data_IF_302209015336
#
_entry.id   IF_302209015336
#
_cell.length_a   1.000
_cell.length_b   1.000
_cell.length_c   1.000
_cell.angle_alpha   90.00
_cell.angle_beta   90.00
_cell.angle_gamma   90.00
#
_symmetry.space_group_name_H-M   'P 1'
#
loop_
_entity.id
_entity.type
_entity.pdbx_description
1 polymer ?
2 non-polymer ?
3 water ?
#
# COMPACT_ATOMS: atom_id res chain seq x y z
N UNK A 2 -13.49 -23.31 -1.85
CA UNK A 2 -13.21 -21.88 -1.72
C UNK A 2 -11.85 -21.60 -1.07
N UNK A 3 -11.48 -20.33 -1.03
CA UNK A 3 -10.24 -19.89 -0.43
C UNK A 3 -10.60 -18.97 0.71
N UNK A 4 -9.63 -18.70 1.57
CA UNK A 4 -9.81 -17.77 2.69
C UNK A 4 -8.59 -16.89 2.73
N UNK A 5 -8.81 -15.58 2.84
CA UNK A 5 -7.76 -14.59 3.01
C UNK A 5 -7.92 -14.00 4.40
N UNK A 6 -6.87 -14.09 5.21
CA UNK A 6 -6.90 -13.49 6.53
C UNK A 6 -5.94 -12.32 6.54
N UNK A 7 -6.39 -11.19 7.08
CA UNK A 7 -5.60 -9.97 7.14
C UNK A 7 -5.39 -9.60 8.61
N UNK A 8 -4.18 -9.77 9.11
CA UNK A 8 -3.87 -9.40 10.48
C UNK A 8 -3.54 -7.91 10.51
N UNK A 9 -4.50 -7.09 10.93
CA UNK A 9 -4.31 -5.64 10.95
C UNK A 9 -3.76 -5.22 12.31
N UNK A 10 -2.72 -4.39 12.30
CA UNK A 10 -2.14 -3.85 13.52
C UNK A 10 -2.67 -2.44 13.78
N UNK A 11 -3.09 -2.19 15.01
CA UNK A 11 -3.72 -0.94 15.40
C UNK A 11 -3.11 -0.53 16.73
N UNK A 12 -2.63 0.70 16.87
CA UNK A 12 -2.09 1.11 18.16
C UNK A 12 -3.18 1.01 19.23
N UNK A 13 -2.74 1.01 20.48
CA UNK A 13 -3.65 0.80 21.59
C UNK A 13 -4.81 1.80 21.56
N UNK A 14 -6.02 1.30 21.75
CA UNK A 14 -7.16 2.16 21.90
C UNK A 14 -7.74 2.72 20.63
N UNK A 15 -7.24 2.28 19.46
CA UNK A 15 -7.75 2.71 18.17
C UNK A 15 -8.57 1.64 17.48
N UNK A 16 -8.70 0.46 18.09
CA UNK A 16 -9.63 -0.54 17.61
C UNK A 16 -11.07 -0.08 17.52
N UNK A 17 -11.58 0.67 18.50
CA UNK A 17 -12.91 1.29 18.29
C UNK A 17 -12.95 2.16 17.04
N UNK A 18 -11.88 2.93 16.83
CA UNK A 18 -11.77 3.75 15.62
C UNK A 18 -11.77 2.88 14.36
N UNK A 19 -10.82 1.94 14.27
CA UNK A 19 -10.83 1.00 13.14
C UNK A 19 -12.18 0.29 13.02
N UNK A 20 -12.91 0.16 14.11
CA UNK A 20 -14.21 -0.50 14.02
C UNK A 20 -15.26 0.42 13.40
N UNK A 21 -15.38 1.64 13.93
CA UNK A 21 -16.26 2.63 13.33
C UNK A 21 -15.96 2.82 11.84
N UNK A 22 -14.74 2.51 11.39
CA UNK A 22 -14.41 2.62 9.97
C UNK A 22 -14.97 1.46 9.15
N UNK A 23 -15.07 0.26 9.71
CA UNK A 23 -15.77 -0.78 8.96
C UNK A 23 -17.26 -0.51 8.95
N UNK A 24 -17.77 0.23 9.94
CA UNK A 24 -19.21 0.50 10.03
C UNK A 24 -19.54 1.81 9.32
N UNK A 25 -19.14 2.93 9.93
CA UNK A 25 -19.46 4.26 9.45
C UNK A 25 -18.47 4.71 8.36
N UNK A 26 -18.29 3.87 7.34
CA UNK A 26 -17.46 4.27 6.20
C UNK A 26 -17.79 3.52 4.91
N UNK A 27 -17.32 2.29 4.76
CA UNK A 27 -17.61 1.57 3.53
C UNK A 27 -17.36 0.08 3.63
N UNK A 28 -18.24 -0.64 4.30
CA UNK A 28 -18.13 -2.09 4.40
C UNK A 28 -18.57 -2.80 3.14
N UNK A 29 -18.33 -2.22 1.96
CA UNK A 29 -19.02 -2.59 0.72
C UNK A 29 -18.08 -3.27 -0.25
N UNK A 30 -18.25 -4.60 -0.38
CA UNK A 30 -17.45 -5.47 -1.23
C UNK A 30 -18.21 -6.79 -1.31
N UNK A 31 -19.45 -6.81 -0.79
CA UNK A 31 -20.26 -8.02 -0.83
C UNK A 31 -20.89 -8.26 -2.19
N UNK A 32 -20.81 -7.28 -3.08
CA UNK A 32 -21.18 -7.48 -4.47
C UNK A 32 -19.96 -7.56 -5.37
N UNK A 33 -18.79 -7.80 -4.79
CA UNK A 33 -17.65 -8.22 -5.57
C UNK A 33 -17.83 -9.67 -5.98
N UNK A 34 -17.49 -10.04 -7.21
CA UNK A 34 -17.85 -11.37 -7.71
C UNK A 34 -16.99 -12.45 -7.08
N UNK A 35 -17.63 -13.56 -6.73
CA UNK A 35 -17.00 -14.60 -5.95
C UNK A 35 -16.82 -14.29 -4.47
N UNK A 36 -17.19 -13.10 -4.02
CA UNK A 36 -17.06 -12.77 -2.60
C UNK A 36 -18.10 -13.53 -1.79
N UNK A 37 -17.67 -14.05 -0.66
CA UNK A 37 -18.57 -14.81 0.21
C UNK A 37 -18.64 -14.17 1.59
N UNK A 38 -18.42 -12.85 1.68
CA UNK A 38 -18.52 -12.17 2.96
C UNK A 38 -17.35 -12.32 3.92
N UNK A 39 -17.18 -11.33 4.78
CA UNK A 39 -16.07 -11.33 5.71
C UNK A 39 -16.54 -11.21 7.14
N UNK A 40 -15.69 -11.65 8.07
CA UNK A 40 -15.81 -11.30 9.47
C UNK A 40 -14.65 -10.40 9.88
N UNK A 41 -14.97 -9.43 10.73
CA UNK A 41 -13.99 -8.62 11.42
C UNK A 41 -13.92 -9.10 12.87
N UNK A 42 -12.76 -9.58 13.29
CA UNK A 42 -12.59 -10.20 14.60
C UNK A 42 -11.76 -9.27 15.48
N UNK A 43 -12.34 -8.86 16.63
CA UNK A 43 -11.64 -8.11 17.65
C UNK A 43 -10.89 -9.05 18.57
N UNK A 44 -9.59 -8.85 18.78
CA UNK A 44 -8.82 -9.81 19.58
C UNK A 44 -9.06 -9.60 21.07
N UNK A 45 -9.05 -10.70 21.80
CA UNK A 45 -9.18 -10.70 23.25
C UNK A 45 -8.01 -11.38 23.93
N UNK A 46 -7.57 -12.54 23.44
CA UNK A 46 -6.41 -13.17 24.03
C UNK A 46 -5.67 -13.94 22.96
N UNK A 47 -4.41 -14.25 23.27
CA UNK A 47 -3.46 -14.72 22.28
C UNK A 47 -3.07 -13.68 21.27
N UNK A 48 -3.76 -12.54 21.22
CA UNK A 48 -3.61 -11.68 20.06
C UNK A 48 -3.90 -10.22 20.39
N UNK A 49 -3.29 -9.33 19.59
CA UNK A 49 -3.54 -7.90 19.64
C UNK A 49 -3.93 -7.32 18.29
N UNK A 50 -3.91 -8.11 17.23
CA UNK A 50 -4.25 -7.70 15.89
C UNK A 50 -5.69 -8.02 15.55
N UNK A 51 -6.37 -7.09 14.86
CA UNK A 51 -7.68 -7.40 14.27
C UNK A 51 -7.49 -8.38 13.13
N UNK A 52 -8.36 -9.38 13.07
CA UNK A 52 -8.34 -10.28 11.94
C UNK A 52 -9.52 -9.94 11.04
N UNK A 53 -9.26 -9.87 9.74
CA UNK A 53 -10.29 -9.82 8.71
C UNK A 53 -10.29 -11.16 8.04
N UNK A 54 -11.33 -11.94 8.24
CA UNK A 54 -11.45 -13.26 7.60
C UNK A 54 -12.45 -13.14 6.48
N UNK A 55 -12.00 -13.43 5.25
CA UNK A 55 -12.82 -13.31 4.04
C UNK A 55 -12.79 -14.64 3.30
N UNK A 56 -13.95 -15.11 2.85
CA UNK A 56 -14.01 -16.30 2.01
C UNK A 56 -14.30 -15.89 0.57
N UNK A 57 -13.87 -16.73 -0.38
CA UNK A 57 -14.02 -16.46 -1.80
C UNK A 57 -14.13 -17.77 -2.54
N UNK A 58 -14.82 -17.74 -3.69
CA UNK A 58 -15.00 -18.96 -4.47
C UNK A 58 -13.68 -19.47 -5.02
N UNK A 59 -12.76 -18.56 -5.29
CA UNK A 59 -11.51 -18.87 -5.96
C UNK A 59 -10.53 -17.76 -5.61
N UNK A 60 -9.28 -17.94 -6.00
CA UNK A 60 -8.33 -16.85 -5.80
C UNK A 60 -8.55 -15.74 -6.81
N UNK A 61 -8.95 -16.11 -8.03
CA UNK A 61 -9.30 -15.12 -9.04
C UNK A 61 -10.42 -14.21 -8.55
N UNK A 62 -11.37 -14.77 -7.78
CA UNK A 62 -12.34 -13.91 -7.10
C UNK A 62 -11.63 -12.91 -6.19
N UNK A 63 -10.67 -13.38 -5.38
CA UNK A 63 -9.94 -12.45 -4.52
C UNK A 63 -9.21 -11.39 -5.33
N UNK A 64 -8.49 -11.82 -6.37
CA UNK A 64 -7.70 -10.86 -7.14
C UNK A 64 -8.57 -9.86 -7.87
N UNK A 65 -9.82 -10.20 -8.21
CA UNK A 65 -10.67 -9.18 -8.78
C UNK A 65 -10.81 -8.00 -7.82
N UNK A 66 -10.95 -8.29 -6.53
CA UNK A 66 -11.04 -7.20 -5.56
C UNK A 66 -9.70 -6.46 -5.46
N UNK A 67 -8.66 -7.17 -5.03
CA UNK A 67 -7.36 -6.55 -4.78
C UNK A 67 -6.86 -5.78 -5.99
N UNK A 68 -6.77 -6.44 -7.15
CA UNK A 68 -6.23 -5.82 -8.35
C UNK A 68 -7.26 -4.97 -9.10
N UNK A 69 -8.49 -4.87 -8.62
CA UNK A 69 -9.44 -3.99 -9.24
C UNK A 69 -9.72 -2.75 -8.40
N UNK A 70 -10.90 -2.76 -7.76
CA UNK A 70 -11.34 -1.59 -6.96
C UNK A 70 -10.62 -1.37 -5.64
N UNK A 71 -9.75 -2.28 -5.21
CA UNK A 71 -9.18 -2.08 -3.87
C UNK A 71 -8.04 -1.09 -3.91
N UNK A 72 -7.24 -1.10 -4.97
CA UNK A 72 -6.13 -0.16 -5.06
C UNK A 72 -6.58 1.27 -4.87
N UNK A 73 -7.82 1.58 -5.24
CA UNK A 73 -8.35 2.94 -5.22
C UNK A 73 -9.42 3.15 -4.14
N UNK A 74 -9.71 2.16 -3.32
CA UNK A 74 -10.78 2.26 -2.36
C UNK A 74 -10.34 2.98 -1.10
N UNK A 75 -11.29 3.67 -0.45
CA UNK A 75 -11.08 4.30 0.85
C UNK A 75 -9.87 5.21 0.88
N UNK A 76 -9.73 6.05 -0.15
CA UNK A 76 -8.54 6.88 -0.26
C UNK A 76 -8.33 7.71 1.00
N UNK A 77 -9.38 8.39 1.46
CA UNK A 77 -9.23 9.29 2.61
C UNK A 77 -8.84 8.56 3.88
N UNK A 78 -9.48 7.42 4.13
CA UNK A 78 -9.15 6.63 5.31
C UNK A 78 -7.71 6.13 5.26
N UNK A 79 -7.23 5.78 4.07
CA UNK A 79 -5.82 5.42 3.91
C UNK A 79 -4.89 6.63 3.88
N UNK A 80 -5.40 7.83 3.59
CA UNK A 80 -4.56 9.01 3.71
C UNK A 80 -4.37 9.38 5.18
N UNK A 81 -5.39 9.15 6.01
CA UNK A 81 -5.30 9.30 7.45
C UNK A 81 -5.62 7.93 8.02
N UNK A 82 -4.63 7.05 8.15
CA UNK A 82 -4.93 5.67 8.54
C UNK A 82 -4.83 5.48 10.04
N UNK A 83 -5.66 4.57 10.53
CA UNK A 83 -5.64 4.22 11.94
C UNK A 83 -4.81 2.95 12.16
N UNK A 84 -4.68 2.10 11.15
CA UNK A 84 -3.83 0.92 11.19
C UNK A 84 -2.36 1.27 11.00
N UNK A 85 -1.47 0.43 11.54
CA UNK A 85 -0.03 0.64 11.36
C UNK A 85 0.67 -0.55 10.71
N UNK A 86 -0.07 -1.55 10.24
CA UNK A 86 0.52 -2.73 9.64
C UNK A 86 -0.56 -3.68 9.17
N UNK A 87 -0.13 -4.73 8.46
CA UNK A 87 -1.03 -5.76 7.97
C UNK A 87 -0.21 -6.93 7.45
N UNK A 88 -0.83 -8.10 7.41
CA UNK A 88 -0.27 -9.25 6.73
C UNK A 88 -1.39 -10.03 6.08
N UNK A 89 -1.15 -10.51 4.88
CA UNK A 89 -2.14 -11.29 4.16
C UNK A 89 -1.75 -12.74 4.28
N UNK A 90 -2.48 -13.47 5.12
CA UNK A 90 -2.33 -14.90 5.24
C UNK A 90 -3.37 -15.55 4.33
N UNK A 91 -2.91 -16.45 3.47
CA UNK A 91 -3.71 -17.01 2.40
C UNK A 91 -3.77 -18.53 2.53
N UNK A 92 -4.99 -19.07 2.44
CA UNK A 92 -5.25 -20.48 2.73
C UNK A 92 -6.18 -21.07 1.69
N UNK A 93 -6.15 -22.40 1.59
CA UNK A 93 -7.18 -23.17 0.91
C UNK A 93 -8.06 -23.86 1.96
N UNK A 94 -9.38 -23.82 1.76
CA UNK A 94 -10.35 -24.43 2.67
C UNK A 94 -10.39 -25.93 2.43
N UNK A 95 -9.91 -26.71 3.40
CA UNK A 95 -9.78 -28.16 3.27
C UNK A 95 -10.87 -28.94 4.02
N UNK A 96 -11.56 -28.32 4.97
CA UNK A 96 -12.61 -29.02 5.72
C UNK A 96 -13.63 -28.01 6.26
N UNK A 97 -14.79 -28.51 6.64
CA UNK A 97 -15.85 -27.63 7.14
C UNK A 97 -16.95 -28.31 7.97
N UNK B 2 12.47 23.87 0.82
CA UNK B 2 11.80 22.68 0.31
C UNK B 2 12.02 21.46 1.22
N UNK B 3 11.33 20.38 0.90
CA UNK B 3 11.45 19.14 1.64
C UNK B 3 11.97 18.10 0.69
N UNK B 4 12.41 16.98 1.25
CA UNK B 4 12.90 15.86 0.46
C UNK B 4 12.30 14.61 1.03
N UNK B 5 11.73 13.77 0.17
CA UNK B 5 11.25 12.47 0.54
C UNK B 5 12.13 11.46 -0.14
N UNK B 6 12.71 10.54 0.62
CA UNK B 6 13.51 9.45 0.07
C UNK B 6 12.76 8.17 0.29
N UNK B 7 12.68 7.34 -0.75
CA UNK B 7 11.98 6.06 -0.70
C UNK B 7 13.01 4.96 -0.96
N UNK B 8 13.35 4.21 0.09
CA UNK B 8 14.27 3.10 -0.07
C UNK B 8 13.47 1.89 -0.53
N UNK B 9 13.52 1.61 -1.82
CA UNK B 9 12.76 0.51 -2.39
C UNK B 9 13.61 -0.75 -2.32
N UNK B 10 13.03 -1.84 -1.83
CA UNK B 10 13.72 -3.11 -1.76
C UNK B 10 13.31 -3.95 -2.95
N UNK B 11 14.29 -4.53 -3.63
CA UNK B 11 14.05 -5.27 -4.86
C UNK B 11 14.90 -6.53 -4.81
N UNK B 12 14.31 -7.70 -5.05
CA UNK B 12 15.12 -8.94 -5.02
C UNK B 12 16.22 -8.88 -6.07
N UNK B 13 17.19 -9.77 -5.91
CA UNK B 13 18.37 -9.75 -6.75
C UNK B 13 18.02 -9.86 -8.22
N UNK B 14 18.62 -8.99 -9.04
CA UNK B 14 18.50 -9.10 -10.48
C UNK B 14 17.24 -8.52 -11.08
N UNK B 15 16.39 -7.88 -10.27
CA UNK B 15 15.16 -7.24 -10.71
C UNK B 15 15.26 -5.73 -10.75
N UNK B 16 16.42 -5.17 -10.36
CA UNK B 16 16.66 -3.76 -10.56
C UNK B 16 16.52 -3.29 -11.99
N UNK B 17 16.99 -4.05 -12.98
CA UNK B 17 16.65 -3.72 -14.37
C UNK B 17 15.16 -3.68 -14.62
N UNK B 18 14.40 -4.65 -14.09
CA UNK B 18 12.95 -4.61 -14.23
C UNK B 18 12.38 -3.36 -13.58
N UNK B 19 12.66 -3.15 -12.28
CA UNK B 19 12.27 -1.90 -11.63
C UNK B 19 12.80 -0.68 -12.37
N UNK B 20 13.90 -0.82 -13.12
CA UNK B 20 14.40 0.33 -13.86
C UNK B 20 13.56 0.59 -15.10
N UNK B 21 13.30 -0.44 -15.92
CA UNK B 21 12.39 -0.28 -17.06
C UNK B 21 11.06 0.32 -16.65
N UNK B 22 10.63 0.10 -15.39
CA UNK B 22 9.36 0.63 -14.95
C UNK B 22 9.42 2.12 -14.65
N UNK B 23 10.55 2.61 -14.17
CA UNK B 23 10.65 4.05 -14.01
C UNK B 23 10.87 4.74 -15.35
N UNK B 24 11.46 4.02 -16.32
CA UNK B 24 11.74 4.62 -17.63
C UNK B 24 10.59 4.34 -18.58
N UNK B 25 10.52 3.10 -19.07
CA UNK B 25 9.51 2.73 -20.05
C UNK B 25 8.21 2.33 -19.38
N UNK B 26 7.76 3.07 -18.36
CA UNK B 26 6.47 2.79 -17.74
C UNK B 26 5.95 3.91 -16.84
N UNK B 27 5.63 5.07 -17.42
CA UNK B 27 4.98 6.19 -16.73
C UNK B 27 5.86 6.82 -15.66
N UNK B 28 6.92 7.49 -16.11
CA UNK B 28 7.75 8.25 -15.17
C UNK B 28 7.18 9.63 -14.90
N UNK B 29 5.86 9.79 -14.94
CA UNK B 29 5.25 11.10 -15.18
C UNK B 29 4.42 11.60 -14.02
N UNK B 30 4.94 12.61 -13.33
CA UNK B 30 4.31 13.26 -12.19
C UNK B 30 5.06 14.57 -12.02
N UNK B 31 5.79 14.99 -13.05
CA UNK B 31 6.57 16.23 -12.99
C UNK B 31 5.72 17.48 -13.14
N UNK B 32 4.45 17.31 -13.48
CA UNK B 32 3.49 18.38 -13.45
C UNK B 32 2.52 18.26 -12.28
N UNK B 33 2.90 17.47 -11.26
CA UNK B 33 2.25 17.52 -9.96
C UNK B 33 2.68 18.80 -9.24
N UNK B 34 1.77 19.50 -8.58
CA UNK B 34 2.07 20.85 -8.09
C UNK B 34 3.04 20.83 -6.93
N UNK B 35 3.98 21.78 -6.94
CA UNK B 35 5.06 21.76 -5.99
C UNK B 35 6.13 20.69 -6.22
N UNK B 36 5.97 19.85 -7.23
CA UNK B 36 6.99 18.84 -7.51
C UNK B 36 8.22 19.48 -8.09
N UNK B 37 9.39 19.02 -7.65
CA UNK B 37 10.65 19.56 -8.13
C UNK B 37 11.51 18.44 -8.73
N UNK B 38 10.89 17.37 -9.21
CA UNK B 38 11.64 16.30 -9.84
C UNK B 38 12.37 15.33 -8.92
N UNK B 39 12.57 14.10 -9.41
CA UNK B 39 13.21 13.10 -8.60
C UNK B 39 14.46 12.53 -9.28
N UNK B 40 15.32 11.92 -8.47
CA UNK B 40 16.35 11.02 -8.96
C UNK B 40 16.04 9.61 -8.51
N UNK B 41 16.31 8.66 -9.39
CA UNK B 41 16.33 7.25 -9.07
C UNK B 41 17.80 6.82 -8.99
N UNK B 42 18.21 6.33 -7.82
CA UNK B 42 19.60 5.98 -7.57
C UNK B 42 19.74 4.46 -7.50
N UNK B 43 20.60 3.90 -8.36
CA UNK B 43 20.95 2.50 -8.31
C UNK B 43 22.09 2.31 -7.32
N UNK B 44 21.94 1.40 -6.35
CA UNK B 44 22.98 1.25 -5.33
C UNK B 44 24.16 0.48 -5.87
N UNK B 45 25.35 0.84 -5.38
CA UNK B 45 26.59 0.17 -5.73
C UNK B 45 27.34 -0.33 -4.51
N UNK B 46 27.44 0.47 -3.46
CA UNK B 46 28.06 0.00 -2.23
C UNK B 46 27.41 0.72 -1.06
N UNK B 47 27.60 0.14 0.13
CA UNK B 47 26.83 0.50 1.31
C UNK B 47 25.37 0.11 1.24
N UNK B 48 24.87 -0.29 0.07
CA UNK B 48 23.43 -0.37 -0.07
C UNK B 48 23.04 -1.40 -1.13
N UNK B 49 21.83 -1.91 -0.96
CA UNK B 49 21.18 -2.79 -1.91
C UNK B 49 19.80 -2.30 -2.33
N UNK B 50 19.31 -1.22 -1.73
CA UNK B 50 18.00 -0.67 -2.04
C UNK B 50 18.12 0.46 -3.05
N UNK B 51 17.18 0.50 -4.00
CA UNK B 51 17.04 1.68 -4.86
C UNK B 51 16.55 2.84 -4.02
N UNK B 52 17.11 4.00 -4.26
CA UNK B 52 16.61 5.19 -3.61
C UNK B 52 15.85 6.01 -4.64
N UNK B 53 14.69 6.50 -4.25
CA UNK B 53 13.97 7.52 -4.99
C UNK B 53 14.08 8.77 -4.17
N UNK B 54 14.83 9.76 -4.66
CA UNK B 54 14.97 11.04 -3.99
C UNK B 54 14.12 12.07 -4.72
N UNK B 55 13.15 12.65 -4.02
CA UNK B 55 12.20 13.62 -4.57
C UNK B 55 12.27 14.90 -3.75
N UNK B 56 12.32 16.05 -4.42
CA UNK B 56 12.20 17.34 -3.73
C UNK B 56 10.84 17.93 -4.02
N UNK B 57 10.37 18.79 -3.10
CA UNK B 57 9.06 19.42 -3.19
C UNK B 57 9.13 20.76 -2.48
N UNK B 58 8.25 21.69 -2.89
CA UNK B 58 8.26 23.02 -2.28
C UNK B 58 7.85 22.97 -0.81
N UNK B 59 7.01 22.00 -0.47
CA UNK B 59 6.42 21.90 0.86
C UNK B 59 5.97 20.45 1.05
N UNK B 60 5.54 20.13 2.27
CA UNK B 60 4.99 18.79 2.47
C UNK B 60 3.61 18.66 1.87
N UNK B 61 2.84 19.74 1.88
CA UNK B 61 1.54 19.75 1.21
C UNK B 61 1.68 19.44 -0.28
N UNK B 62 2.75 19.92 -0.91
CA UNK B 62 3.04 19.49 -2.27
C UNK B 62 3.17 17.97 -2.33
N UNK B 63 3.94 17.39 -1.41
CA UNK B 63 4.08 15.95 -1.37
C UNK B 63 2.74 15.26 -1.14
N UNK B 64 1.96 15.77 -0.17
CA UNK B 64 0.69 15.12 0.15
C UNK B 64 -0.28 15.18 -1.01
N UNK B 65 -0.23 16.23 -1.85
CA UNK B 65 -1.10 16.24 -3.01
C UNK B 65 -0.83 15.03 -3.89
N UNK B 66 0.44 14.65 -4.04
CA UNK B 66 0.74 13.46 -4.83
C UNK B 66 0.24 12.22 -4.11
N UNK B 67 0.78 11.96 -2.91
CA UNK B 67 0.46 10.73 -2.19
C UNK B 67 -1.05 10.57 -1.99
N UNK B 68 -1.69 11.56 -1.38
CA UNK B 68 -3.10 11.44 -1.02
C UNK B 68 -4.03 11.75 -2.19
N UNK B 69 -3.51 12.07 -3.36
CA UNK B 69 -4.34 12.26 -4.52
C UNK B 69 -4.18 11.14 -5.53
N UNK B 70 -3.44 11.44 -6.61
CA UNK B 70 -3.29 10.49 -7.73
C UNK B 70 -2.40 9.28 -7.46
N UNK B 71 -1.71 9.21 -6.32
CA UNK B 71 -0.78 8.10 -6.15
C UNK B 71 -1.50 6.85 -5.63
N UNK B 72 -2.47 7.00 -4.73
CA UNK B 72 -3.20 5.79 -4.30
C UNK B 72 -3.81 5.03 -5.49
N UNK B 73 -4.06 5.66 -6.65
CA UNK B 73 -4.63 4.92 -7.79
C UNK B 73 -3.65 4.73 -8.94
N UNK B 74 -2.41 5.16 -8.83
CA UNK B 74 -1.47 5.14 -9.94
C UNK B 74 -0.83 3.77 -10.15
N UNK B 75 -0.44 3.50 -11.40
CA UNK B 75 0.35 2.32 -11.75
C UNK B 75 -0.28 1.05 -11.20
N UNK B 76 -1.59 0.94 -11.35
CA UNK B 76 -2.31 -0.17 -10.74
C UNK B 76 -1.72 -1.51 -11.16
N UNK B 77 -1.49 -1.69 -12.47
CA UNK B 77 -1.01 -2.97 -12.95
C UNK B 77 0.35 -3.33 -12.39
N UNK B 78 1.24 -2.34 -12.33
CA UNK B 78 2.58 -2.57 -11.79
C UNK B 78 2.54 -2.97 -10.33
N UNK B 79 1.65 -2.37 -9.55
CA UNK B 79 1.47 -2.80 -8.17
C UNK B 79 0.69 -4.10 -8.04
N UNK B 80 -0.10 -4.49 -9.07
CA UNK B 80 -0.73 -5.79 -9.01
C UNK B 80 0.28 -6.90 -9.29
N UNK B 81 1.27 -6.62 -10.13
CA UNK B 81 2.39 -7.52 -10.36
C UNK B 81 3.64 -6.73 -9.99
N UNK B 82 4.03 -6.72 -8.72
CA UNK B 82 5.09 -5.82 -8.29
C UNK B 82 6.44 -6.49 -8.35
N UNK B 83 7.45 -5.67 -8.62
CA UNK B 83 8.82 -6.18 -8.66
C UNK B 83 9.52 -5.86 -7.34
N UNK B 84 9.07 -4.82 -6.65
CA UNK B 84 9.58 -4.46 -5.33
C UNK B 84 9.02 -5.34 -4.23
N UNK B 85 9.79 -5.51 -3.15
CA UNK B 85 9.34 -6.28 -2.00
C UNK B 85 9.29 -5.49 -0.70
N UNK B 86 9.48 -4.17 -0.76
CA UNK B 86 9.45 -3.34 0.43
C UNK B 86 9.70 -1.90 0.06
N UNK B 87 9.56 -1.02 1.06
CA UNK B 87 9.80 0.40 0.88
C UNK B 87 9.84 1.05 2.24
N UNK B 88 10.51 2.19 2.32
CA UNK B 88 10.42 3.05 3.50
C UNK B 88 10.43 4.50 3.05
N UNK B 89 9.64 5.31 3.72
CA UNK B 89 9.55 6.73 3.41
C UNK B 89 10.33 7.48 4.46
N UNK B 90 11.52 7.94 4.07
CA UNK B 90 12.35 8.79 4.91
C UNK B 90 12.09 10.24 4.52
N UNK B 91 11.77 11.07 5.50
CA UNK B 91 11.31 12.42 5.25
C UNK B 91 12.22 13.44 5.94
N UNK B 92 12.61 14.47 5.19
CA UNK B 92 13.61 15.42 5.64
C UNK B 92 13.17 16.83 5.30
N UNK B 93 13.74 17.80 6.01
CA UNK B 93 13.70 19.19 5.62
C UNK B 93 15.07 19.59 5.08
N UNK B 94 15.08 20.29 3.95
CA UNK B 94 16.34 20.70 3.31
C UNK B 94 16.89 21.89 4.09
N UNK B 95 18.00 21.67 4.80
CA UNK B 95 18.59 22.69 5.68
C UNK B 95 19.79 23.38 5.02
N UNK B 96 20.37 22.79 3.99
CA UNK B 96 21.48 23.44 3.29
C UNK B 96 21.53 22.99 1.84
N UNK B 97 22.13 23.82 1.00
CA UNK B 97 22.23 23.53 -0.42
C UNK B 97 23.29 24.41 -1.11
#
# INVERSE_FOLDING_TARGET
MPVVKINAIEVPAGAGPELEKRFAHSAHAVENSPGFLGFQLLRPVKGEERYFVVTHWESDEAFQAWANGPAIAAHAGHRANPVATGASLLEFEVVLDVGGTGKTAGVPRGKLAAALEHHHHHH
MPVVKINAIEVPAGAGPELEKRFAHSAHAVENSPGFLGFQLLRPVKGEERYFVVTHWESDEAFQAWANGPAIAAHAGHRANPVATGASLLEFEVVLDVGGTGKTAGVPRGKLAAALEHHHHHH
#
